data_IF_784117334585
#
_entry.id   IF_784117334585
#
_cell.length_a   1.000
_cell.length_b   1.000
_cell.length_c   1.000
_cell.angle_alpha   90.00
_cell.angle_beta   90.00
_cell.angle_gamma   90.00
#
_symmetry.space_group_name_H-M   'P 1'
#
loop_
_entity.id
_entity.type
_entity.pdbx_description
1 polymer ?
#
# COMPACT_ATOMS: atom_id res chain seq x y z
N UNK A 1 -12.53 -0.51 2.85
CA UNK A 1 -13.66 -0.66 1.94
C UNK A 1 -14.67 -0.08 3.49
N UNK A 2 -14.51 -0.69 5.04
CA UNK A 2 -15.40 -0.38 5.72
C UNK A 2 -15.51 1.11 6.43
N UNK A 3 -14.44 2.04 6.19
CA UNK A 3 -14.51 3.20 6.65
C UNK A 3 -15.05 4.22 5.88
N UNK A 4 -14.93 3.48 3.95
CA UNK A 4 -16.33 4.33 2.98
C UNK A 4 -17.89 4.28 3.23
N UNK A 5 -17.96 2.84 3.62
CA UNK A 5 -19.48 2.79 3.62
C UNK A 5 -19.65 2.84 2.15
N UNK A 6 -21.02 3.55 1.91
CA UNK A 6 -21.61 4.05 0.58
C UNK A 6 -20.99 4.59 -0.13
N UNK A 7 -19.97 5.42 -0.14
CA UNK A 7 -19.22 6.55 -0.46
C UNK A 7 -18.19 5.48 -1.84
N UNK A 8 -17.80 6.44 -2.72
CA UNK A 8 -16.79 6.28 -3.43
C UNK A 8 -15.40 5.95 -2.66
N UNK A 9 -14.57 4.84 -3.47
CA UNK A 9 -13.25 5.48 -2.24
C UNK A 9 -12.16 4.17 -3.35
N UNK A 10 -10.40 4.83 -3.37
CA UNK A 10 -9.70 4.57 -4.36
C UNK A 10 -8.47 4.40 -3.55
N UNK A 11 -7.92 3.10 -3.53
CA UNK A 11 -6.61 2.72 -3.02
C UNK A 11 -5.42 2.80 -4.22
N UNK A 12 -4.69 3.59 -3.62
CA UNK A 12 -3.37 4.23 -4.49
C UNK A 12 -1.94 3.47 -3.78
N UNK A 13 -1.58 2.03 -4.25
CA UNK A 13 -0.20 1.98 -3.87
C UNK A 13 0.99 2.67 -3.50
N UNK A 14 1.63 3.00 -3.15
CA UNK A 14 2.87 3.84 -2.92
C UNK A 14 4.10 3.40 -4.18
N UNK A 15 4.46 4.48 -4.81
CA UNK A 15 5.66 4.42 -5.59
C UNK A 15 7.17 4.65 -4.64
N UNK A 16 7.01 4.17 -3.93
CA UNK A 16 8.21 4.29 -2.89
C UNK A 16 8.94 2.72 -2.86
N UNK A 17 10.54 3.02 -3.40
CA UNK A 17 10.67 1.65 -2.96
C UNK A 17 12.15 1.92 -1.75
N UNK A 18 12.13 0.77 -1.05
CA UNK A 18 13.35 0.57 -0.44
C UNK A 18 13.54 -0.55 -0.15
N UNK A 19 14.41 -0.94 1.22
CA UNK A 19 14.38 -1.85 2.43
C UNK A 19 13.18 -2.34 2.80
N UNK A 20 12.66 -1.08 3.31
CA UNK A 20 10.83 -1.22 4.05
C UNK A 20 9.75 -1.04 3.09
N UNK A 21 10.22 -0.96 2.07
CA UNK A 21 9.23 -0.96 0.67
C UNK A 21 10.08 -1.83 -0.47
N UNK A 22 9.77 -3.51 -0.48
CA UNK A 22 10.22 -3.70 -1.47
C UNK A 22 10.24 -4.23 -2.59
N UNK A 23 8.99 -3.68 -2.84
CA UNK A 23 8.51 -4.36 -4.09
C UNK A 23 8.31 -3.02 -5.20
N UNK A 24 8.51 -2.61 -5.68
CA UNK A 24 8.01 -1.54 -7.15
C UNK A 24 6.68 -1.46 -7.69
N UNK A 25 6.41 -0.35 -7.98
CA UNK A 25 4.68 0.18 -7.71
C UNK A 25 4.22 -0.79 -8.74
N UNK A 26 4.75 -0.94 -10.01
CA UNK A 26 3.39 -2.23 -10.98
C UNK A 26 3.52 -3.70 -9.85
N UNK A 27 4.37 -3.73 -9.66
CA UNK A 27 4.50 -5.55 -8.54
C UNK A 27 3.26 -5.24 -7.67
N UNK A 28 3.71 -4.38 -7.02
CA UNK A 28 2.15 -4.00 -5.70
C UNK A 28 0.90 -3.85 -6.22
N UNK A 29 0.91 -2.96 -7.68
CA UNK A 29 -0.80 -3.44 -8.16
C UNK A 29 -0.82 -4.36 -8.35
N UNK A 30 -0.15 -5.32 -9.21
CA UNK A 30 -0.41 -6.73 -9.20
C UNK A 30 -0.54 -7.45 -8.74
N UNK A 31 0.48 -7.61 -7.84
CA UNK A 31 -0.24 -8.71 -6.53
C UNK A 31 -1.59 -8.38 -5.38
N UNK A 32 -1.52 -6.72 -5.12
CA UNK A 32 -2.89 -6.48 -4.76
C UNK A 32 -4.18 -6.84 -5.27
N UNK A 33 -4.29 -6.94 -6.77
CA UNK A 33 -5.10 -6.97 -7.33
C UNK A 33 -5.66 -8.32 -7.23
N UNK A 34 -4.08 -9.43 -7.39
CA UNK A 34 -5.04 -10.80 -6.70
C UNK A 34 -4.93 -10.93 -5.48
N UNK A 35 -4.50 -10.43 -4.26
CA UNK A 35 -5.00 -10.70 -2.76
C UNK A 35 -6.38 -10.00 -2.67
N UNK A 36 -6.89 -9.27 -3.80
CA UNK A 36 -7.73 -8.45 -3.35
C UNK A 36 -8.89 -8.25 -4.93
N UNK A 37 -9.76 -8.91 -5.01
CA UNK A 37 -9.65 -9.46 -6.49
C UNK A 37 -11.06 -8.59 -6.21
N UNK A 38 -11.96 -8.55 -5.43
CA UNK A 38 -13.06 -7.91 -5.15
C UNK A 38 -13.07 -6.37 -5.37
N UNK A 39 -11.90 -5.87 -4.55
CA UNK A 39 -11.18 -4.83 -5.12
C UNK A 39 -10.65 -4.04 -6.29
N UNK A 40 -10.56 -4.86 -6.89
CA UNK A 40 -9.09 -4.70 -8.24
C UNK A 40 -9.72 -3.45 -9.10
N UNK A 41 -10.87 -3.29 -9.35
CA UNK A 41 -11.31 -1.65 -9.98
C UNK A 41 -10.94 -0.58 -9.14
N UNK A 42 -10.44 -0.95 -7.32
CA UNK A 42 -10.54 0.36 -6.35
C UNK A 42 -8.85 0.55 -6.52
N UNK A 43 -8.10 -0.64 -6.78
CA UNK A 43 -6.76 0.01 -6.71
C UNK A 43 -6.22 0.58 -8.28
N UNK A 44 -5.77 1.42 -7.92
CA UNK A 44 -5.64 2.56 -9.16
C UNK A 44 -4.05 2.72 -9.33
N UNK A 45 -3.86 2.21 -10.82
CA UNK A 45 -1.76 2.27 -11.44
C UNK A 45 -2.23 3.31 -12.15
N UNK A 46 -1.65 4.63 -11.34
CA UNK A 46 -1.21 6.20 -12.08
C UNK A 46 0.09 6.61 -11.52
N UNK A 47 0.69 6.31 -12.60
CA UNK A 47 2.26 7.26 -12.54
C UNK A 47 2.28 8.42 -12.10
N UNK A 48 1.05 9.44 -12.35
CA UNK A 48 1.48 10.79 -12.09
C UNK A 48 0.45 10.99 -10.67
N UNK A 49 0.14 9.56 -9.82
CA UNK A 49 -0.77 9.89 -8.39
C UNK A 49 0.57 9.08 -7.11
N UNK A 50 1.58 9.79 -7.32
CA UNK A 50 2.79 9.55 -6.52
C UNK A 50 2.78 9.99 -5.06
N UNK A 51 1.93 10.79 -4.94
CA UNK A 51 2.03 11.77 -3.40
C UNK A 51 0.59 12.08 -3.38
N UNK A 52 0.41 12.22 -1.96
CA UNK A 52 -1.21 12.20 -1.29
C UNK A 52 -1.41 13.73 -2.11
N UNK A 53 -0.59 14.97 -1.99
CA UNK A 53 -1.05 15.89 -2.92
C UNK A 53 -1.37 15.73 -4.20
N UNK A 54 -0.59 15.23 -5.12
CA UNK A 54 -1.14 14.41 -6.34
C UNK A 54 -1.98 14.06 -6.18
N UNK A 55 -2.51 12.94 -5.26
CA UNK A 55 -3.53 12.63 -5.97
C UNK A 55 -4.68 12.78 -5.48
N UNK A 56 -4.68 13.83 -4.10
CA UNK A 56 -5.92 14.88 -4.02
C UNK A 56 -5.98 15.98 -5.05
N UNK A 57 -5.08 16.63 -5.98
CA UNK A 57 -5.31 17.17 -6.89
C UNK A 57 -6.02 16.46 -7.89
N UNK A 58 -5.71 15.15 -8.64
CA UNK A 58 -6.34 14.13 -9.48
C UNK A 58 -8.08 14.09 -9.10
N UNK A 59 -8.51 14.40 -7.41
CA UNK A 59 -9.30 13.64 -7.29
C UNK A 59 -10.30 14.90 -7.09
N UNK A 60 -10.31 16.07 -7.09
CA UNK A 60 -10.39 17.49 -7.26
C UNK A 60 -10.40 18.05 -8.66
N UNK A 61 -9.87 17.11 -9.67
CA UNK A 61 -10.30 17.58 -11.01
C UNK A 61 -11.19 16.37 -11.68
N UNK A 62 -10.99 15.43 -10.81
CA UNK A 62 -12.67 14.24 -11.07
C UNK A 62 -13.55 15.07 -10.70
N UNK A 63 -13.78 16.05 -9.88
CA UNK A 63 -15.56 16.79 -9.51
C UNK A 63 -15.91 16.64 -8.18
N UNK A 64 -14.52 15.72 -7.30
CA UNK A 64 -15.34 15.59 -5.93
C UNK A 64 -14.51 16.86 -4.89
N UNK A 65 -15.71 17.15 -4.48
CA UNK A 65 -15.58 18.35 -3.24
C UNK A 65 -15.34 18.17 -1.63
N UNK A 66 -15.21 16.90 -1.48
CA UNK A 66 -14.98 16.18 0.03
C UNK A 66 -13.89 15.07 -0.41
N UNK A 67 -13.33 15.22 0.64
CA UNK A 67 -11.71 14.18 0.76
C UNK A 67 -11.85 13.40 1.64
N UNK A 68 -11.79 12.33 1.94
CA UNK A 68 -11.56 11.77 3.02
C UNK A 68 -10.32 10.69 2.68
N UNK A 69 -9.24 11.13 3.63
CA UNK A 69 -7.99 9.71 3.24
C UNK A 69 -8.30 8.93 4.61
N UNK A 70 -7.89 7.65 4.14
CA UNK A 70 -7.58 6.96 5.21
C UNK A 70 -6.00 6.42 5.50
N UNK A 71 -5.70 6.49 6.33
CA UNK A 71 -4.00 6.28 7.00
C UNK A 71 -3.56 5.42 8.36
N UNK A 72 -2.96 5.15 8.60
CA UNK A 72 -2.58 4.84 9.98
C UNK A 72 -2.75 5.89 10.88
N UNK A 73 -2.64 5.27 12.16
CA UNK A 73 -2.83 6.06 13.16
C UNK A 73 -2.20 6.56 13.44
N UNK A 74 -0.47 6.95 13.41
CA UNK A 74 0.41 7.33 13.68
C UNK A 74 1.28 8.35 12.27
N UNK A 75 0.47 8.27 11.52
CA UNK A 75 0.44 9.60 10.23
C UNK A 75 -0.66 10.41 9.96
N UNK A 76 -1.56 9.97 10.59
CA UNK A 76 -3.02 11.00 10.45
C UNK A 76 -2.83 12.61 10.70
N UNK A 77 -1.77 12.99 11.63
CA UNK A 77 -1.71 14.13 12.33
C UNK A 77 -0.50 14.71 10.58
N UNK A 78 0.11 14.05 10.59
CA UNK A 78 1.12 14.57 9.38
C UNK A 78 0.49 14.77 8.02
N UNK A 79 -0.64 13.76 7.67
CA UNK A 79 -1.27 13.89 6.39
C UNK A 79 -2.29 14.76 6.48
N UNK A 80 -2.94 15.17 7.54
CA UNK A 80 -3.92 16.35 8.05
C UNK A 80 -3.33 17.98 7.77
N UNK A 81 -2.17 17.76 8.67
CA UNK A 81 -1.73 18.94 8.06
C UNK A 81 -0.96 19.14 6.84
N UNK A 82 -0.61 18.37 6.23
CA UNK A 82 -0.28 18.44 4.61
C UNK A 82 -1.04 18.72 3.57
N UNK A 83 -2.25 18.59 3.62
CA UNK A 83 -3.52 18.52 2.82
C UNK A 83 -4.22 19.65 3.26
N UNK A 84 -4.29 19.94 4.61
CA UNK A 84 -4.88 21.68 4.50
C UNK A 84 -3.84 22.25 4.24
N UNK A 85 -2.55 22.61 4.38
CA UNK A 85 -1.63 23.70 4.11
C UNK A 85 -1.89 23.94 2.58
N UNK A 86 -1.83 22.91 1.66
CA UNK A 86 -2.04 23.61 0.68
C UNK A 86 -3.61 23.38 0.04
N UNK A 87 -4.91 22.88 0.55
CA UNK A 87 -6.41 23.24 0.68
C UNK A 87 -6.28 24.55 0.47
N UNK A 88 -7.34 25.28 -0.77
CA UNK A 88 -7.48 26.56 -0.80
C UNK A 88 -6.01 27.68 -0.92
N UNK A 89 -4.84 27.00 -1.08
CA UNK A 89 -4.31 27.93 -0.52
C UNK A 89 -3.14 27.87 -2.05
N UNK A 90 -2.51 28.56 -2.44
CA UNK A 90 -1.63 28.35 -3.73
C UNK A 90 -0.51 27.54 -3.19
N UNK A 91 0.33 26.92 -3.84
CA UNK A 91 2.19 26.20 -3.95
C UNK A 91 2.42 27.40 -3.94
N UNK A 92 4.11 27.01 -4.08
CA UNK A 92 5.37 27.47 -3.86
C UNK A 92 5.24 28.01 -5.61
N UNK A 93 4.42 27.86 -6.63
CA UNK A 93 4.46 28.63 -7.73
C UNK A 93 3.23 29.17 -8.20
N UNK A 94 2.64 29.72 -6.91
CA UNK A 94 0.77 30.59 -6.67
C UNK A 94 0.04 29.89 -7.45
N UNK A 95 0.10 28.66 -8.22
CA UNK A 95 -0.95 27.41 -8.46
C UNK A 95 -1.71 27.23 -7.35
N UNK A 96 -3.34 27.00 -7.29
CA UNK A 96 -4.31 26.36 -6.44
C UNK A 96 -4.37 25.22 -6.89
N UNK A 97 -4.11 23.73 -6.09
CA UNK A 97 -3.63 22.63 -6.49
C UNK A 97 -5.69 22.10 -6.26
N UNK A 98 -5.81 22.35 -5.32
CA UNK A 98 -7.34 21.90 -4.84
C UNK A 98 -8.03 22.50 -3.75
N UNK A 99 -9.22 22.57 -4.15
CA UNK A 99 -9.86 23.26 -2.69
C UNK A 99 -11.34 22.83 -2.73
N UNK A 100 -11.20 21.63 -1.68
CA UNK A 100 -12.37 20.71 -1.26
C UNK A 100 -13.13 21.64 -0.27
N UNK A 101 -14.23 20.80 -0.08
CA UNK A 101 -15.14 21.62 1.01
C UNK A 101 -14.72 21.04 2.45
N UNK A 102 -14.46 20.40 2.44
CA UNK A 102 -13.71 19.44 3.22
C UNK A 102 -13.10 18.60 3.35
N UNK A 103 -11.88 18.45 3.91
CA UNK A 103 -10.45 17.49 3.78
C UNK A 103 -10.59 17.16 5.44
N UNK A 104 -10.44 15.22 5.59
CA UNK A 104 -10.41 14.42 6.76
C UNK A 104 -9.60 13.58 6.37
N UNK A 105 -8.47 13.44 7.86
CA UNK A 105 -7.78 12.23 7.25
C UNK A 105 -8.21 11.65 8.77
N UNK A 106 -8.49 10.10 8.47
CA UNK A 106 -9.54 9.14 9.44
C UNK A 106 -7.99 8.03 9.90
N UNK A 107 -8.47 7.45 10.65
CA UNK A 107 -7.48 5.77 10.71
C UNK A 107 -8.32 4.71 10.45
N UNK A 108 -7.46 4.15 9.52
CA UNK A 108 -8.33 2.51 9.08
C UNK A 108 -9.05 1.65 10.55
N UNK A 109 -8.33 2.08 11.62
CA UNK A 109 -8.62 1.01 13.07
C UNK A 109 -7.41 0.81 13.22
N UNK A 110 -6.94 0.44 14.52
CA UNK A 110 -6.08 -0.12 15.11
C UNK A 110 -6.07 -1.63 15.10
N UNK A 111 -4.76 -2.11 14.60
CA UNK A 111 -4.40 -3.85 14.21
C UNK A 111 -4.35 -4.16 15.85
N UNK A 112 -4.91 -5.68 15.83
CA UNK A 112 -4.66 -6.46 16.80
C UNK A 112 -3.57 -7.02 16.32
N UNK A 113 -2.62 -7.21 17.22
CA UNK A 113 -1.02 -7.72 17.28
C UNK A 113 -1.41 -9.32 17.51
N UNK A 114 -2.03 -9.47 18.36
CA UNK A 114 -2.41 -10.66 19.20
C UNK A 114 -3.55 -11.47 18.47
N UNK A 115 -4.38 -11.15 17.11
CA UNK A 115 -5.20 -11.64 16.33
C UNK A 115 -4.38 -13.07 15.54
N UNK A 116 -4.57 -13.73 14.93
CA UNK A 116 -4.26 -15.13 14.42
C UNK A 116 -4.31 -14.21 12.68
N UNK A 117 -3.47 -14.69 12.03
CA UNK A 117 -3.50 -14.74 10.36
C UNK A 117 -3.62 -13.80 9.75
N UNK A 118 -4.51 -12.91 9.12
CA UNK A 118 -4.05 -11.84 8.31
C UNK A 118 -3.78 -10.64 9.39
N UNK A 119 -4.62 -10.39 9.73
CA UNK A 119 -4.99 -9.39 10.57
C UNK A 119 -4.42 -9.01 12.22
N UNK A 120 -3.31 -10.37 12.06
CA UNK A 120 -2.27 -10.48 12.88
C UNK A 120 -0.56 -9.76 12.56
N UNK A 121 -0.83 -10.16 11.59
CA UNK A 121 0.55 -9.67 10.67
C UNK A 121 0.69 -8.34 10.15
N UNK A 122 1.88 -7.72 10.77
CA UNK A 122 1.88 -5.92 10.58
C UNK A 122 3.40 -6.34 9.04
N UNK A 123 3.32 -4.96 8.37
CA UNK A 123 4.30 -5.12 7.14
C UNK A 123 5.69 -5.41 7.89
N UNK A 124 5.96 -4.85 9.23
CA UNK A 124 6.89 -5.11 10.01
C UNK A 124 7.16 -7.07 9.93
N UNK A 125 6.01 -7.33 11.01
CA UNK A 125 6.17 -8.82 10.98
C UNK A 125 6.55 -9.78 9.81
N UNK A 126 5.67 -9.22 8.41
CA UNK A 126 5.96 -9.62 6.90
C UNK A 126 7.65 -9.58 6.75
N UNK A 127 8.25 -8.59 7.05
CA UNK A 127 9.42 -8.29 6.06
C UNK A 127 10.47 -9.12 7.50
N UNK A 128 10.13 -8.93 8.86
CA UNK A 128 11.05 -9.61 9.31
C UNK A 128 11.00 -11.48 9.27
N UNK A 129 9.45 -11.76 8.93
CA UNK A 129 9.65 -13.08 8.46
C UNK A 129 10.37 -13.51 7.09
N UNK A 130 10.10 -12.75 6.18
CA UNK A 130 11.21 -12.90 5.06
C UNK A 130 12.43 -12.89 5.18
N UNK A 131 13.04 -11.67 5.87
CA UNK A 131 14.24 -11.67 6.13
C UNK A 131 15.22 -12.79 7.04
N UNK A 132 14.25 -13.59 7.74
CA UNK A 132 14.83 -14.63 8.60
C UNK A 132 14.24 -16.07 7.64
N UNK A 133 13.57 -15.92 6.21
CA UNK A 133 13.64 -17.01 5.75
C UNK A 133 12.45 -18.04 6.20
N UNK A 134 11.52 -17.24 6.88
CA UNK A 134 10.31 -18.24 7.64
C UNK A 134 9.20 -18.14 6.71
N UNK A 135 9.20 -18.62 5.68
CA UNK A 135 7.45 -18.58 4.92
C UNK A 135 6.67 -19.12 5.44
N UNK A 136 6.76 -20.19 6.93
CA UNK A 136 5.22 -20.58 7.01
C UNK A 136 4.79 -19.56 8.02
N UNK A 137 5.54 -18.37 8.29
CA UNK A 137 5.27 -17.04 9.19
C UNK A 137 4.30 -15.90 8.54
N UNK A 138 5.64 -15.67 7.41
CA UNK A 138 5.07 -15.53 6.39
C UNK A 138 3.44 -15.37 5.20
N UNK A 139 3.53 -16.82 5.31
CA UNK A 139 2.03 -16.96 4.03
C UNK A 139 1.01 -16.45 5.34
N UNK A 140 1.20 -16.31 6.46
CA UNK A 140 0.08 -16.41 7.48
C UNK A 140 -0.69 -15.37 7.07
N UNK A 141 0.36 -14.25 6.85
CA UNK A 141 -0.17 -12.10 6.52
C UNK A 141 -0.52 -12.79 4.95
N UNK A 142 -1.07 -13.55 4.41
CA UNK A 142 -1.45 -13.73 2.96
C UNK A 142 -2.52 -13.93 2.71
N UNK A 143 -3.47 -12.81 2.02
CA UNK A 143 -5.42 -13.73 2.07
C UNK A 143 -5.05 -14.95 1.24
N UNK A 144 -6.09 -16.09 1.80
CA UNK A 144 -6.26 -17.33 0.61
C UNK A 144 -6.46 -17.09 -0.67
N UNK A 145 -7.27 -15.91 -0.97
CA UNK A 145 -7.47 -15.36 -2.40
C UNK A 145 -6.39 -15.80 -3.17
N UNK A 146 -5.32 -15.95 -2.86
CA UNK A 146 -3.86 -16.62 -3.55
C UNK A 146 -3.83 -18.00 -3.36
N UNK A 147 -3.23 -18.73 -3.96
CA UNK A 147 -3.10 -20.27 -4.49
C UNK A 147 -0.94 -19.97 -3.55
N UNK A 148 -1.35 -21.33 -2.72
CA UNK A 148 -0.29 -21.70 -1.89
C UNK A 148 1.23 -21.60 -3.01
N UNK A 149 1.05 -21.83 -4.17
CA UNK A 149 2.37 -21.40 -5.38
C UNK A 149 2.56 -19.76 -5.08
N UNK A 150 1.10 -19.34 -5.79
CA UNK A 150 1.28 -17.48 -5.68
C UNK A 150 1.66 -16.94 -4.53
N UNK A 151 1.50 -17.34 -2.72
CA UNK A 151 2.38 -16.94 -1.68
C UNK A 151 3.80 -17.02 -1.94
N UNK A 152 4.04 -18.36 -2.36
CA UNK A 152 5.53 -18.01 -2.97
C UNK A 152 6.30 -17.98 -3.59
N UNK A 153 5.45 -17.26 -4.57
CA UNK A 153 6.50 -16.16 -5.66
C UNK A 153 5.98 -14.90 -4.93
N UNK A 154 5.41 -14.51 -4.38
CA UNK A 154 4.92 -13.30 -3.46
C UNK A 154 6.47 -13.07 -2.59
N UNK A 155 6.25 -14.35 -1.60
CA UNK A 155 7.16 -14.57 -0.92
C UNK A 155 8.85 -14.36 -1.51
N UNK A 156 9.32 -14.99 -2.60
CA UNK A 156 10.60 -14.67 -3.03
C UNK A 156 10.59 -13.23 -4.11
N UNK A 157 9.45 -12.67 -4.02
CA UNK A 157 9.42 -10.95 -4.84
C UNK A 157 9.94 -10.49 -3.76
N UNK A 158 9.31 -10.49 -2.64
CA UNK A 158 9.46 -9.83 -1.72
C UNK A 158 10.95 -9.59 -1.01
N UNK A 159 11.76 -10.91 -1.00
CA UNK A 159 12.89 -11.20 -0.83
C UNK A 159 14.12 -10.98 -1.15
N UNK A 160 14.00 -10.92 -3.00
CA UNK A 160 14.53 -10.44 -3.50
C UNK A 160 14.21 -8.80 -3.84
N UNK A 161 13.29 -8.41 -3.61
CA UNK A 161 13.18 -6.92 -3.71
C UNK A 161 14.19 -6.12 -1.70
N UNK A 162 14.21 -7.23 -1.04
CA UNK A 162 15.19 -6.74 0.19
C UNK A 162 16.65 -7.29 -0.15
N UNK A 163 17.01 -7.40 -1.32
CA UNK A 163 18.46 -7.53 -1.82
C UNK A 163 18.77 -9.26 -0.96
N UNK A 164 17.92 -10.05 -0.78
CA UNK A 164 18.45 -11.33 -0.43
C UNK A 164 18.07 -12.39 -1.62
N UNK A 165 19.47 -13.35 -1.49
CA UNK A 165 19.69 -14.16 -2.69
C UNK A 165 19.28 -15.40 -1.99
N UNK A 166 18.17 -16.12 -2.90
CA UNK A 166 18.01 -17.35 -2.54
C UNK A 166 18.90 -18.36 -2.61
N UNK A 167 19.38 -19.18 -2.07
CA UNK A 167 20.64 -20.47 -2.20
C UNK A 167 20.26 -21.13 -3.27
N UNK A 168 19.12 -21.73 -3.72
CA UNK A 168 18.79 -22.09 -4.99
C UNK A 168 19.49 -21.87 -6.30
N UNK A 169 19.29 -20.60 -6.22
CA UNK A 169 19.67 -20.29 -7.74
C UNK A 169 21.02 -20.71 -7.98
N UNK A 170 21.99 -20.51 -7.22
CA UNK A 170 23.11 -21.40 -7.12
C UNK A 170 23.53 -22.29 -7.39
N UNK A 171 22.38 -23.39 -7.06
CA UNK A 171 22.59 -24.72 -6.70
C UNK A 171 22.07 -25.25 -7.53
N UNK A 172 20.87 -24.93 -8.70
CA UNK A 172 20.86 -25.42 -9.95
C UNK A 172 21.49 -25.15 -10.56
N UNK A 173 22.77 -24.00 -10.93
CA UNK A 173 23.85 -23.97 -11.96
C UNK A 173 24.66 -24.58 -11.29
N UNK A 174 24.95 -25.76 -10.81
CA UNK A 174 25.62 -26.50 -10.41
C UNK A 174 25.23 -28.03 -11.22
N UNK A 175 24.16 -28.13 -10.67
CA UNK A 175 23.67 -29.69 -11.92
C UNK A 175 22.69 -29.47 -13.03
N UNK A 176 23.73 -28.35 -13.44
CA UNK A 176 23.08 -28.58 -15.21
C UNK A 176 24.78 -28.50 -15.70
#
# INVERSE_FOLDING_TARGET
ASVAGSNPFFIYPSHTTGPKDPLAHSLKVAWMRKMFPKYKRKIIADKNAKTAIQIAEKLYKDGYKNLIMVAGSDRLKEFETLLNRYNDAPDKKGNQLFKFDSVKVVSAGERDPDAEGVAGMSASKMRAAAEKGDFDSFKTGIPNTLSDDDKKKYYLAVRKGMGIREEREMGDDYDS
#
